data_IF_327816523078
#
_entry.id   IF_327816523078
#
_cell.length_a   1.000
_cell.length_b   1.000
_cell.length_c   1.000
_cell.angle_alpha   90.00
_cell.angle_beta   90.00
_cell.angle_gamma   90.00
#
_symmetry.space_group_name_H-M   'P 1'
#
loop_
_entity.id
_entity.type
_entity.pdbx_description
1 polymer ?
#
# COMPACT_ATOMS: atom_id res chain seq x y z
N UNK A 1 8.69 25.64 -1.22
CA UNK A 1 7.92 24.51 -0.63
C UNK A 1 8.02 22.61 -0.90
N UNK A 2 8.33 22.04 -0.08
CA UNK A 2 8.51 20.51 0.04
C UNK A 2 7.65 19.99 -0.81
N UNK A 3 7.88 19.12 -1.70
CA UNK A 3 6.71 18.08 -2.40
C UNK A 3 6.34 17.28 -1.52
N UNK A 4 5.18 16.60 -1.80
CA UNK A 4 4.66 15.50 -1.02
C UNK A 4 5.18 13.96 -0.53
N UNK A 5 5.85 14.10 -2.05
CA UNK A 5 7.07 12.99 -2.15
C UNK A 5 8.38 13.07 -1.15
N UNK A 6 9.01 14.23 -0.91
CA UNK A 6 10.05 14.47 0.31
C UNK A 6 9.61 14.47 1.65
N UNK A 7 8.13 14.06 2.08
CA UNK A 7 7.86 13.93 3.58
C UNK A 7 8.23 12.65 3.72
N UNK A 8 8.69 12.15 4.87
CA UNK A 8 8.74 10.96 5.65
C UNK A 8 7.84 9.81 5.50
N UNK A 9 6.47 10.66 5.96
CA UNK A 9 5.46 9.87 6.36
C UNK A 9 4.91 9.47 4.61
N UNK A 10 5.08 9.85 3.74
CA UNK A 10 4.91 9.74 2.19
C UNK A 10 5.73 8.40 1.88
N UNK A 11 7.01 8.54 1.90
CA UNK A 11 7.75 7.56 1.70
C UNK A 11 7.95 6.40 2.35
N UNK A 12 7.47 6.30 3.61
CA UNK A 12 7.00 5.22 4.38
C UNK A 12 5.81 4.71 3.70
N UNK A 13 4.44 5.37 3.71
CA UNK A 13 3.28 5.06 3.48
C UNK A 13 3.35 4.48 1.89
N UNK A 14 4.78 4.94 0.96
CA UNK A 14 4.68 4.15 -0.42
C UNK A 14 5.28 2.70 -0.15
N UNK A 15 6.45 3.00 0.82
CA UNK A 15 7.34 1.46 1.01
C UNK A 15 6.42 0.59 1.27
N UNK A 16 5.48 1.00 2.73
CA UNK A 16 4.42 -0.28 3.36
C UNK A 16 3.57 -0.68 2.19
N UNK A 17 3.25 0.44 0.95
CA UNK A 17 2.09 -0.32 0.20
C UNK A 17 2.91 -1.48 -0.65
N UNK A 18 4.75 -1.16 -1.57
CA UNK A 18 5.06 -2.13 -1.88
C UNK A 18 4.53 -3.53 -1.26
N UNK A 19 6.00 -2.72 0.10
CA UNK A 19 5.76 -4.34 0.87
C UNK A 19 4.88 -5.45 0.75
N UNK A 20 3.28 -4.79 0.95
CA UNK A 20 2.03 -5.37 1.34
C UNK A 20 1.65 -6.11 -0.08
N UNK A 21 2.06 -5.53 -1.34
CA UNK A 21 1.76 -6.15 -2.53
C UNK A 21 2.56 -7.34 -2.51
N UNK A 22 3.89 -7.34 -2.26
CA UNK A 22 4.71 -8.36 -2.30
C UNK A 22 4.21 -9.71 -1.60
N UNK A 23 4.17 -9.28 -0.33
CA UNK A 23 3.17 -9.85 0.87
C UNK A 23 2.14 -11.05 0.46
N UNK A 24 0.99 -9.86 0.08
CA UNK A 24 -0.25 -10.88 -0.21
C UNK A 24 -0.22 -11.70 -1.78
N UNK A 25 1.21 -11.61 -2.19
CA UNK A 25 1.17 -12.36 -3.50
C UNK A 25 1.41 -14.14 -3.27
N UNK A 26 1.61 -13.64 -1.62
CA UNK A 26 1.79 -15.39 -0.99
C UNK A 26 0.42 -16.15 -0.46
N UNK A 27 -0.33 -15.22 -0.53
CA UNK A 27 -1.17 -15.52 0.02
C UNK A 27 -2.19 -16.64 -1.19
N UNK A 28 -3.24 -17.66 0.22
CA UNK A 28 -3.74 -18.89 -1.14
C UNK A 28 -4.50 -17.78 -1.99
N UNK A 29 -4.99 -18.94 -3.00
CA UNK A 29 -5.72 -18.20 -4.11
C UNK A 29 -7.26 -18.17 -3.42
N UNK A 30 -7.46 -19.07 -2.48
CA UNK A 30 -9.07 -18.16 -2.06
C UNK A 30 -9.41 -16.47 -2.00
N UNK A 31 -8.35 -16.59 -1.44
CA UNK A 31 -7.83 -14.66 -0.71
C UNK A 31 -7.64 -13.70 -2.39
N UNK A 32 -7.62 -14.36 -3.31
CA UNK A 32 -7.69 -13.47 -4.36
C UNK A 32 -8.65 -12.24 -4.63
N UNK A 33 -9.75 -12.83 -4.16
CA UNK A 33 -10.84 -12.05 -4.19
C UNK A 33 -11.81 -11.88 -2.94
N UNK A 34 -10.83 -12.21 -2.44
CA UNK A 34 -11.12 -12.16 -0.50
C UNK A 34 -10.56 -10.95 -0.06
N UNK A 35 -9.39 -11.35 0.65
CA UNK A 35 -8.60 -10.36 1.51
C UNK A 35 -7.60 -9.22 0.44
N UNK A 36 -6.74 -10.25 -0.38
CA UNK A 36 -5.63 -9.50 -1.16
C UNK A 36 -6.40 -7.86 -1.22
N UNK A 37 -7.83 -8.07 -2.35
CA UNK A 37 -7.98 -7.25 -3.00
C UNK A 37 -8.28 -5.70 -1.86
N UNK A 38 -9.04 -6.17 -0.44
CA UNK A 38 -8.72 -5.05 0.54
C UNK A 38 -7.94 -4.72 0.84
N UNK A 39 -7.33 -5.32 1.20
CA UNK A 39 -5.34 -5.56 2.11
C UNK A 39 -5.12 -3.84 0.88
N UNK A 40 -4.72 -4.27 0.02
CA UNK A 40 -4.12 -3.45 -1.09
C UNK A 40 -4.52 -2.18 -1.27
N UNK A 41 -6.24 -2.31 -1.38
CA UNK A 41 -6.89 -0.93 -1.59
C UNK A 41 -7.06 -0.29 0.16
N UNK A 42 -6.77 -0.71 0.89
CA UNK A 42 -6.69 -0.10 2.51
C UNK A 42 -5.34 0.34 2.39
N UNK A 43 -3.69 0.02 1.65
CA UNK A 43 -2.81 0.36 1.78
C UNK A 43 -2.50 1.70 0.86
N UNK A 44 -3.01 1.63 -0.19
CA UNK A 44 -2.55 2.29 -1.45
C UNK A 44 -2.93 4.00 -0.87
N UNK A 45 -4.62 3.40 -0.18
CA UNK A 45 -5.03 4.52 -0.22
C UNK A 45 -4.07 5.36 0.69
N UNK A 46 -3.43 5.07 1.77
CA UNK A 46 -2.49 6.04 2.82
C UNK A 46 -1.74 7.71 1.99
N UNK A 47 -0.77 6.33 1.14
CA UNK A 47 0.01 7.44 0.46
C UNK A 47 -0.76 8.27 0.04
N UNK A 48 -2.05 7.95 -0.86
CA UNK A 48 -3.32 9.26 -2.25
C UNK A 48 -3.60 9.75 -1.14
N UNK A 49 -4.20 9.81 0.56
CA UNK A 49 -4.51 10.63 1.07
C UNK A 49 -3.74 12.03 1.71
N UNK A 50 -2.36 11.58 1.82
CA UNK A 50 -1.37 12.69 1.92
C UNK A 50 -0.96 13.19 0.90
N UNK A 51 -1.45 13.05 -0.83
CA UNK A 51 -1.14 14.16 -1.89
C UNK A 51 -2.06 15.41 -1.69
#
# INVERSE_FOLDING_TARGET
>A
MKSVEELDVFQLAHEITLEIYRLTNNFPDIEKYGLVPQIRRAVASIPMNLM
#
